data_IF_601328772452
#
_entry.id   IF_601328772452
#
_cell.length_a   1.000
_cell.length_b   1.000
_cell.length_c   1.000
_cell.angle_alpha   90.00
_cell.angle_beta   90.00
_cell.angle_gamma   90.00
#
_symmetry.space_group_name_H-M   'P 1'
#
loop_
_entity.id
_entity.type
_entity.pdbx_description
1 polymer ?
#
# COMPACT_ATOMS: atom_id res chain seq x y z
N UNK A 1 20.43 3.28 6.10
CA UNK A 1 18.70 3.15 6.09
C UNK A 1 17.97 2.72 5.35
N UNK A 2 17.70 1.29 4.71
CA UNK A 2 17.65 0.76 3.48
C UNK A 2 15.68 1.48 3.14
N UNK A 3 15.90 1.58 2.56
CA UNK A 3 14.22 2.05 1.64
C UNK A 3 13.73 0.70 1.25
N UNK A 4 13.23 0.37 2.09
CA UNK A 4 12.76 -1.20 1.43
C UNK A 4 11.30 -1.16 0.98
N UNK A 5 10.64 -0.92 -0.23
CA UNK A 5 9.43 -1.00 -1.16
C UNK A 5 8.85 -2.18 -0.68
N UNK A 6 7.73 -1.77 0.14
CA UNK A 6 7.38 -3.40 0.14
C UNK A 6 5.90 -3.22 -0.81
N UNK A 7 6.56 -3.48 -2.22
CA UNK A 7 4.82 -4.00 -2.68
C UNK A 7 4.35 -5.32 -2.65
N UNK A 8 3.57 -5.11 -2.43
CA UNK A 8 2.22 -6.38 -2.29
C UNK A 8 1.54 -6.13 -3.73
N UNK A 9 1.57 -7.30 -4.23
CA UNK A 9 0.71 -7.67 -5.24
C UNK A 9 -0.79 -8.42 -4.61
N UNK A 10 -1.85 -8.36 -4.87
CA UNK A 10 -3.05 -8.57 -4.94
C UNK A 10 -3.17 -9.04 -6.13
N UNK A 11 -3.76 -10.37 -6.46
CA UNK A 11 -4.66 -10.72 -7.82
C UNK A 11 -5.53 -11.48 -7.81
N UNK A 12 -6.82 -11.28 -8.34
CA UNK A 12 -7.56 -11.88 -8.79
C UNK A 12 -8.00 -12.21 -10.21
N UNK A 13 -8.43 -13.79 -10.57
CA UNK A 13 -8.80 -14.05 -11.88
C UNK A 13 -10.28 -15.06 -11.44
N UNK A 14 -10.84 -13.90 -12.71
CA UNK A 14 -12.44 -14.90 -13.25
C UNK A 14 -12.26 -14.82 -14.30
N UNK A 15 -13.02 -15.75 -14.46
CA UNK A 15 -13.42 -16.28 -16.00
C UNK A 15 -12.99 -15.06 -17.50
N UNK A 16 -13.47 -14.27 -17.02
CA UNK A 16 -13.05 -13.01 -17.81
C UNK A 16 -12.27 -11.52 -17.50
N UNK A 17 -12.08 -11.80 -16.24
CA UNK A 17 -11.12 -10.67 -15.40
C UNK A 17 -10.05 -11.01 -14.79
N UNK A 18 -9.17 -10.33 -15.05
CA UNK A 18 -7.89 -10.26 -14.37
C UNK A 18 -7.28 -8.91 -13.68
N UNK A 19 -7.87 -8.92 -12.34
CA UNK A 19 -7.45 -7.78 -11.53
C UNK A 19 -6.29 -8.12 -10.67
N UNK A 20 -5.48 -6.77 -11.01
CA UNK A 20 -4.05 -7.02 -10.16
C UNK A 20 -4.23 -5.29 -9.51
N UNK A 21 -3.93 -5.74 -8.49
CA UNK A 21 -3.00 -4.26 -7.86
C UNK A 21 -2.10 -4.48 -6.86
N UNK A 22 -0.94 -2.77 -6.78
CA UNK A 22 -0.06 -2.97 -6.12
C UNK A 22 -0.25 -2.01 -4.97
N UNK A 23 0.43 -1.97 -3.76
CA UNK A 23 0.49 -1.35 -2.45
C UNK A 23 2.12 -0.85 -2.52
N UNK A 24 2.17 0.62 -2.26
CA UNK A 24 3.61 1.03 -1.61
C UNK A 24 3.38 1.73 -0.56
N UNK A 25 4.37 1.29 0.80
CA UNK A 25 4.36 2.21 1.81
C UNK A 25 5.92 2.38 2.17
N UNK A 26 5.88 3.74 2.16
CA UNK A 26 7.06 4.24 2.49
C UNK A 26 7.20 4.99 3.92
N UNK A 27 8.10 4.03 4.82
CA UNK A 27 8.22 4.20 6.57
C UNK A 27 9.74 5.76 6.15
N UNK A 28 9.25 7.08 6.16
CA UNK A 28 10.21 7.62 6.67
C UNK A 28 10.05 8.02 7.97
N UNK A 29 11.64 7.10 8.71
CA UNK A 29 11.59 7.47 9.86
C UNK A 29 11.87 8.52 10.76
N UNK A 30 11.02 9.31 11.31
CA UNK A 30 11.89 10.19 12.99
C UNK A 30 10.87 9.22 14.25
N UNK A 31 11.75 9.17 15.31
CA UNK A 31 11.72 8.37 16.40
C UNK A 31 9.79 9.18 16.91
N UNK A 32 10.00 10.60 16.63
CA UNK A 32 8.51 11.43 16.54
C UNK A 32 7.74 11.67 16.01
N UNK A 33 7.90 11.27 14.42
CA UNK A 33 6.92 12.12 13.27
C UNK A 33 7.03 10.42 12.42
N UNK A 34 6.09 9.61 12.77
CA UNK A 34 6.03 8.36 11.85
C UNK A 34 4.88 9.06 10.82
N UNK A 35 5.42 9.74 9.88
CA UNK A 35 4.34 9.70 8.85
C UNK A 35 4.67 8.57 7.86
N UNK A 36 3.55 8.30 7.66
CA UNK A 36 3.22 6.93 6.68
C UNK A 36 2.45 7.32 5.49
N UNK A 37 3.22 7.12 4.57
CA UNK A 37 2.59 7.40 2.86
C UNK A 37 2.37 6.04 2.65
N UNK A 38 0.72 5.91 2.53
CA UNK A 38 -0.07 4.44 1.35
C UNK A 38 -0.22 4.98 0.48
N UNK A 39 0.04 4.28 -0.81
CA UNK A 39 -0.54 4.07 -2.15
C UNK A 39 -0.64 2.59 -2.57
N UNK A 40 -2.32 2.48 -3.60
CA UNK A 40 -2.45 1.38 -4.02
C UNK A 40 -2.60 1.84 -5.37
N UNK A 41 -2.35 1.14 -6.33
CA UNK A 41 -3.41 1.22 -7.75
C UNK A 41 -3.98 -0.36 -7.75
N UNK A 42 -4.88 -0.18 -8.88
CA UNK A 42 -5.88 -1.28 -8.60
C UNK A 42 -6.17 -1.49 -10.98
N UNK A 43 -5.54 -2.42 -11.09
CA UNK A 43 -5.72 -2.64 -12.93
C UNK A 43 -6.46 -4.00 -13.28
N UNK A 44 -7.10 -3.97 -13.99
CA UNK A 44 -8.19 -4.77 -14.71
C UNK A 44 -7.65 -4.95 -16.42
N UNK A 45 -7.16 -6.29 -16.47
CA UNK A 45 -6.70 -6.43 -18.31
C UNK A 45 -5.81 -5.02 -18.46
N UNK A 46 -4.75 -4.85 -17.80
CA UNK A 46 -3.80 -4.24 -18.02
C UNK A 46 -3.99 -2.75 -18.19
N UNK A 47 -5.64 -1.92 -17.67
CA UNK A 47 -5.84 -0.67 -17.84
C UNK A 47 -5.89 -0.49 -16.03
N UNK A 48 -5.71 0.85 -15.80
CA UNK A 48 -5.56 1.66 -14.27
C UNK A 48 -7.05 1.73 -14.21
N UNK A 49 -8.09 1.22 -13.59
CA UNK A 49 -9.49 0.89 -12.62
C UNK A 49 -9.66 1.53 -11.51
N UNK A 50 -8.37 1.92 -10.99
CA UNK A 50 -8.50 2.95 -9.59
C UNK A 50 -7.50 2.79 -8.96
N UNK A 51 -6.87 3.99 -8.30
CA UNK A 51 -5.93 4.29 -7.49
C UNK A 51 -6.14 5.47 -6.56
N UNK A 52 -5.79 5.00 -4.75
CA UNK A 52 -5.59 6.06 -4.11
C UNK A 52 -4.30 5.92 -3.25
N UNK A 53 -3.74 7.38 -2.85
CA UNK A 53 -2.89 7.76 -2.10
C UNK A 53 -3.23 8.72 -1.05
N UNK A 54 -2.59 7.87 0.53
CA UNK A 54 -3.23 8.33 1.34
C UNK A 54 -1.91 8.51 1.86
N UNK A 55 -1.70 9.93 2.47
CA UNK A 55 -0.27 10.35 3.79
C UNK A 55 -1.08 10.19 5.16
N UNK A 56 -1.15 9.74 5.97
CA UNK A 56 -1.42 9.41 7.34
C UNK A 56 0.03 9.67 8.43
N UNK A 57 -0.83 11.22 8.30
CA UNK A 57 0.07 11.97 9.12
C UNK A 57 0.47 11.87 11.17
N UNK A 58 0.03 10.45 11.50
CA UNK A 58 -0.16 9.89 12.62
C UNK A 58 0.01 8.26 12.67
N UNK A 59 0.96 8.13 14.07
CA UNK A 59 1.00 6.45 14.49
C UNK A 59 -0.21 5.59 14.99
N UNK A 60 -0.35 4.75 13.64
CA UNK A 60 -1.44 3.55 14.12
C UNK A 60 -0.49 2.93 14.81
N UNK A 61 -0.56 2.82 16.39
CA UNK A 61 -0.34 1.69 17.43
C UNK A 61 -1.66 0.65 17.04
N UNK A 62 -1.10 -0.41 16.24
CA UNK A 62 -1.48 -1.67 16.34
C UNK A 62 -0.92 -2.51 17.57
N UNK A 63 -1.64 -1.79 18.93
CA UNK A 63 -1.18 -2.60 20.12
C UNK A 63 -1.84 -4.40 19.88
N UNK A 64 -1.46 -5.29 19.82
CA UNK A 64 -1.98 -6.65 19.89
C UNK A 64 -1.11 -7.02 21.51
N UNK A 65 -2.63 -6.87 22.51
CA UNK A 65 -2.25 -7.25 23.86
C UNK A 65 -2.38 -8.69 23.58
N UNK A 66 -1.23 -9.64 23.78
CA UNK A 66 -1.41 -11.29 23.78
C UNK A 66 -2.40 -11.02 25.19
#
# INVERSE_FOLDING_TARGET
MSKGLLTLVYGFQDTNLSLVGYSDADWVGCVDDRKTTFRACFYAENNLVSWYNKKQNYISLFTAKT
#
